data_IF_978377120507
#
_entry.id   IF_978377120507
#
_cell.length_a   1.000
_cell.length_b   1.000
_cell.length_c   1.000
_cell.angle_alpha   90.00
_cell.angle_beta   90.00
_cell.angle_gamma   90.00
#
_symmetry.space_group_name_H-M   'P 1'
#
loop_
_entity.id
_entity.type
_entity.pdbx_description
1 polymer ?
#
# COMPACT_ATOMS: atom_id res chain seq x y z
N UNK A 1 81.74 -2.18 -31.67
CA UNK A 1 80.59 -2.06 -30.59
C UNK A 1 79.23 -2.76 -31.19
N UNK A 2 78.95 -3.84 -31.35
CA UNK A 2 77.38 -4.18 -31.84
C UNK A 2 76.65 -4.25 -30.79
N UNK A 3 75.55 -3.02 -30.53
CA UNK A 3 74.40 -3.43 -29.66
C UNK A 3 73.43 -4.37 -29.88
N UNK A 4 73.64 -5.26 -28.94
CA UNK A 4 71.93 -5.92 -28.75
C UNK A 4 70.92 -5.10 -29.01
N UNK A 5 70.20 -5.22 -29.75
CA UNK A 5 68.38 -4.69 -29.54
C UNK A 5 67.85 -5.52 -28.25
N UNK A 6 67.52 -4.88 -27.73
CA UNK A 6 66.19 -5.80 -26.50
C UNK A 6 64.96 -6.46 -27.49
N UNK A 7 64.86 -7.95 -27.02
CA UNK A 7 63.83 -8.66 -27.93
C UNK A 7 62.29 -8.05 -27.14
N UNK A 8 61.15 -7.67 -28.17
CA UNK A 8 60.44 -7.51 -27.75
C UNK A 8 59.68 -8.39 -26.70
N UNK A 9 58.79 -8.52 -25.37
CA UNK A 9 58.14 -9.19 -24.85
C UNK A 9 56.94 -9.62 -25.24
N UNK A 10 56.64 -10.69 -25.79
CA UNK A 10 55.39 -10.93 -26.01
C UNK A 10 54.40 -10.67 -25.29
N UNK A 11 53.32 -10.22 -24.88
CA UNK A 11 52.42 -9.87 -23.57
C UNK A 11 51.80 -11.78 -24.49
N UNK A 12 51.35 -12.58 -23.17
CA UNK A 12 51.11 -13.49 -23.00
C UNK A 12 49.38 -13.28 -23.20
N UNK A 13 48.50 -13.48 -24.08
CA UNK A 13 47.02 -13.68 -24.65
C UNK A 13 46.40 -14.69 -23.35
N UNK A 14 46.09 -14.81 -22.59
CA UNK A 14 45.17 -15.08 -21.36
C UNK A 14 44.19 -15.29 -22.15
N UNK A 15 43.55 -16.43 -22.28
CA UNK A 15 42.04 -17.03 -23.06
C UNK A 15 41.33 -17.46 -21.55
N UNK A 16 40.19 -17.43 -21.51
CA UNK A 16 39.44 -17.56 -20.11
C UNK A 16 38.94 -19.38 -20.35
N UNK A 17 39.15 -19.62 -19.33
CA UNK A 17 38.52 -21.26 -19.34
C UNK A 17 37.42 -21.32 -18.78
N UNK A 18 37.06 -22.48 -19.23
CA UNK A 18 35.64 -22.85 -19.51
C UNK A 18 34.79 -22.72 -17.60
N UNK A 19 35.55 -23.30 -17.13
CA UNK A 19 35.07 -23.02 -15.95
C UNK A 19 34.69 -21.72 -15.33
N UNK A 20 35.77 -20.81 -16.00
CA UNK A 20 36.00 -19.46 -15.77
C UNK A 20 34.27 -18.52 -16.18
N UNK A 21 34.09 -19.69 -17.46
CA UNK A 21 32.34 -18.88 -17.77
C UNK A 21 31.66 -19.64 -17.59
N UNK A 22 31.47 -20.72 -16.60
CA UNK A 22 30.65 -21.54 -16.18
C UNK A 22 30.24 -20.58 -15.09
N UNK A 23 31.02 -20.26 -14.08
CA UNK A 23 31.11 -19.70 -12.94
C UNK A 23 30.26 -18.26 -12.71
N UNK A 24 30.97 -17.40 -14.21
CA UNK A 24 30.41 -15.67 -14.24
C UNK A 24 28.56 -16.27 -14.64
N UNK A 25 28.80 -17.23 -15.81
CA UNK A 25 26.99 -17.30 -15.84
C UNK A 25 26.33 -17.63 -14.77
N UNK A 26 26.76 -18.20 -13.84
CA UNK A 26 26.04 -18.99 -12.19
C UNK A 26 26.16 -17.57 -11.42
N UNK A 27 26.33 -16.69 -11.59
CA UNK A 27 26.58 -15.97 -10.50
C UNK A 27 26.00 -14.98 -10.95
N UNK A 28 25.71 -14.52 -12.34
CA UNK A 28 24.17 -13.62 -13.62
C UNK A 28 23.40 -14.35 -13.40
N UNK A 29 23.15 -15.98 -13.28
CA UNK A 29 21.91 -16.44 -13.11
C UNK A 29 21.10 -16.04 -12.11
N UNK A 30 22.24 -16.34 -10.83
CA UNK A 30 21.61 -16.23 -9.33
C UNK A 30 21.19 -14.50 -9.31
N UNK A 31 21.70 -13.54 -9.70
CA UNK A 31 21.64 -12.15 -9.82
C UNK A 31 20.33 -11.86 -10.23
N UNK A 32 20.37 -12.39 -11.61
CA UNK A 32 18.94 -12.27 -12.43
C UNK A 32 17.87 -12.55 -11.41
N UNK A 33 17.84 -14.06 -10.61
CA UNK A 33 16.99 -14.61 -10.19
C UNK A 33 16.25 -14.08 -8.74
N UNK A 34 17.33 -13.37 -8.23
CA UNK A 34 17.00 -11.89 -7.26
C UNK A 34 16.60 -10.82 -7.51
N UNK A 35 17.12 -10.25 -8.52
CA UNK A 35 16.58 -8.88 -8.93
C UNK A 35 14.84 -9.18 -9.26
N UNK A 36 14.30 -10.60 -10.10
CA UNK A 36 13.05 -10.68 -10.58
C UNK A 36 12.10 -10.86 -9.25
N UNK A 37 12.77 -11.65 -8.62
CA UNK A 37 11.94 -11.93 -7.28
C UNK A 37 11.36 -10.36 -6.39
N UNK A 38 12.79 -9.34 -6.64
CA UNK A 38 12.67 -8.25 -5.64
C UNK A 38 11.75 -7.26 -6.07
N UNK A 39 11.52 -7.10 -7.70
CA UNK A 39 10.77 -6.48 -8.26
C UNK A 39 9.09 -7.34 -8.38
N UNK A 40 8.85 -8.34 -8.14
CA UNK A 40 7.44 -9.13 -7.69
C UNK A 40 7.24 -8.67 -6.58
N UNK A 41 8.02 -8.75 -5.38
CA UNK A 41 7.52 -8.00 -4.09
C UNK A 41 6.80 -6.57 -3.76
N UNK A 42 7.88 -5.68 -4.60
CA UNK A 42 7.68 -4.32 -4.98
C UNK A 42 6.19 -4.02 -5.48
N UNK A 43 5.99 -5.20 -6.80
CA UNK A 43 4.57 -4.75 -7.57
C UNK A 43 3.61 -5.10 -6.72
N UNK A 44 3.69 -5.98 -5.78
CA UNK A 44 2.57 -6.40 -5.20
C UNK A 44 2.12 -5.60 -3.95
N UNK A 45 3.29 -5.25 -3.46
CA UNK A 45 3.06 -3.94 -2.33
C UNK A 45 2.70 -2.50 -2.68
N UNK A 46 3.01 -2.10 -3.92
CA UNK A 46 2.51 -1.54 -4.02
C UNK A 46 0.66 -1.27 -4.50
N UNK A 47 0.32 -2.35 -4.87
CA UNK A 47 -1.00 -2.66 -5.49
C UNK A 47 -1.98 -2.58 -3.84
N UNK A 48 -1.48 -3.05 -3.24
CA UNK A 48 -1.90 -3.74 -1.78
C UNK A 48 -1.96 -1.83 -1.10
N UNK A 49 -0.97 -0.71 -1.02
CA UNK A 49 -0.84 0.20 -0.43
C UNK A 49 -2.24 1.28 -1.21
N UNK A 50 -1.83 0.97 -2.75
CA UNK A 50 -3.12 1.65 -3.58
C UNK A 50 -4.56 0.65 -3.46
N UNK A 51 -5.02 0.03 -2.54
CA UNK A 51 -6.52 -0.30 -2.31
C UNK A 51 -6.39 0.14 -1.04
N UNK A 52 -5.37 0.39 -0.13
CA UNK A 52 -6.03 0.98 1.47
C UNK A 52 -5.94 2.39 1.57
N UNK A 53 -4.99 3.00 0.20
CA UNK A 53 -5.51 4.48 0.23
C UNK A 53 -6.46 4.67 -0.39
N UNK A 54 -6.86 4.08 -1.59
CA UNK A 54 -8.77 4.33 -1.99
C UNK A 54 -9.29 3.82 -0.22
N UNK A 55 -9.15 2.83 0.31
CA UNK A 55 -10.20 2.46 1.15
C UNK A 55 -9.91 3.60 2.66
N UNK A 56 -8.79 4.47 2.31
CA UNK A 56 -8.53 5.77 3.17
C UNK A 56 -9.70 6.67 2.70
N UNK A 57 -9.43 7.50 1.44
CA UNK A 57 -10.30 7.99 0.75
C UNK A 57 -12.01 7.83 1.35
N UNK A 58 -12.26 6.50 0.39
CA UNK A 58 -13.72 6.31 1.13
C UNK A 58 -14.33 6.51 2.66
N UNK A 59 -13.33 6.38 3.35
CA UNK A 59 -13.15 6.33 4.83
C UNK A 59 -13.92 8.07 4.76
N UNK A 60 -12.97 8.71 4.60
CA UNK A 60 -12.89 10.13 4.69
C UNK A 60 -13.85 10.67 3.91
N UNK A 61 -14.43 10.53 2.77
CA UNK A 61 -15.51 10.84 2.20
C UNK A 61 -16.99 10.47 2.98
N UNK A 62 -17.16 9.16 3.37
CA UNK A 62 -18.07 9.17 4.35
C UNK A 62 -18.54 9.82 5.47
N UNK A 63 -17.02 10.04 6.58
CA UNK A 63 -17.43 11.21 7.41
C UNK A 63 -17.51 12.62 6.81
N UNK A 64 -17.12 12.89 5.62
CA UNK A 64 -16.91 14.35 5.16
C UNK A 64 -18.46 14.69 4.82
N UNK A 65 -19.04 13.64 4.29
CA UNK A 65 -20.52 13.48 4.06
C UNK A 65 -21.32 13.78 5.19
N UNK A 66 -20.80 12.87 6.24
CA UNK A 66 -21.32 12.83 7.67
C UNK A 66 -21.65 14.28 8.12
N UNK A 67 -20.27 14.86 7.98
CA UNK A 67 -20.12 16.74 8.75
C UNK A 67 -21.20 17.63 7.56
N UNK A 68 -21.15 17.64 6.73
CA UNK A 68 -21.46 18.21 5.45
C UNK A 68 -23.03 18.16 5.41
N UNK A 69 -23.98 17.29 6.05
CA UNK A 69 -25.21 16.78 6.65
C UNK A 69 -25.50 17.43 7.54
N UNK A 70 -24.55 18.16 8.34
CA UNK A 70 -25.17 18.19 9.94
C UNK A 70 -25.97 17.05 10.39
N UNK A 71 -25.31 15.46 9.91
CA UNK A 71 -26.45 14.58 10.28
C UNK A 71 -26.03 14.55 11.61
N UNK A 72 -26.87 13.37 11.99
CA UNK A 72 -27.21 13.09 13.76
C UNK A 72 -27.78 11.64 13.59
N UNK A 73 -26.21 11.18 13.10
CA UNK A 73 -26.88 9.46 13.13
C UNK A 73 -27.18 8.80 13.67
N UNK A 74 -28.17 7.64 13.89
CA UNK A 74 -28.74 7.13 15.07
C UNK A 74 -27.83 5.63 15.51
N UNK A 75 -27.75 5.31 16.74
CA UNK A 75 -26.68 4.32 17.44
C UNK A 75 -27.30 3.19 16.34
N UNK A 76 -26.16 2.56 16.33
CA UNK A 76 -26.04 1.42 15.89
C UNK A 76 -25.04 1.24 14.36
N UNK A 77 -25.10 -0.06 13.71
CA UNK A 77 -24.48 -0.33 13.01
C UNK A 77 -24.84 -0.74 11.20
N UNK A 78 -24.19 0.22 10.19
CA UNK A 78 -24.96 -0.18 9.32
C UNK A 78 -23.95 -0.35 7.78
N UNK A 79 -23.80 -1.15 6.82
CA UNK A 79 -22.79 -1.30 5.85
C UNK A 79 -23.59 -0.54 4.67
N UNK A 80 -22.40 -0.01 3.76
CA UNK A 80 -23.34 0.25 2.50
C UNK A 80 -21.86 0.70 1.56
N UNK A 81 -22.55 0.32 0.05
CA UNK A 81 -21.04 0.70 -0.81
C UNK A 81 -20.47 1.79 -0.75
N UNK A 82 -19.14 1.91 -0.58
CA UNK A 82 -18.46 2.89 -1.04
C UNK A 82 -17.31 3.20 -1.64
N UNK A 83 -17.42 2.30 -3.03
CA UNK A 83 -15.96 1.83 -4.05
C UNK A 83 -16.01 3.22 -4.58
N UNK A 84 -14.72 2.81 -4.60
CA UNK A 84 -13.90 3.86 -5.69
C UNK A 84 -13.19 3.54 -6.72
N UNK A 85 -13.25 4.29 -7.82
CA UNK A 85 -13.32 4.13 -9.36
C UNK A 85 -13.40 2.56 -9.49
N UNK A 86 -12.24 1.40 -9.97
CA UNK A 86 -13.20 0.01 -10.38
C UNK A 86 -12.39 -0.97 -9.56
N UNK A 87 -12.43 -0.62 -8.04
CA UNK A 87 -11.95 -0.94 -6.56
C UNK A 87 -13.67 -0.97 -5.56
N UNK A 88 -13.80 -2.14 -5.44
CA UNK A 88 -15.00 -2.28 -4.96
C UNK A 88 -14.52 -2.35 -3.58
N UNK A 89 -15.44 -1.44 -2.60
CA UNK A 89 -15.05 -1.52 -1.35
C UNK A 89 -16.59 -1.20 -0.66
N UNK A 90 -17.09 -1.81 0.55
CA UNK A 90 -17.71 -1.56 1.70
C UNK A 90 -17.42 -0.95 3.23
N UNK A 91 -18.20 -0.08 3.05
CA UNK A 91 -18.16 1.11 3.87
C UNK A 91 -18.59 0.38 5.46
N UNK A 92 -18.45 0.10 6.79
CA UNK A 92 -19.19 -0.48 7.50
C UNK A 92 -19.37 1.13 8.91
N UNK A 93 -20.29 1.74 8.83
CA UNK A 93 -20.68 2.61 9.84
C UNK A 93 -21.15 2.09 11.21
N UNK A 94 -20.01 2.51 12.42
CA UNK A 94 -20.60 2.67 13.57
C UNK A 94 -20.54 3.25 14.24
N UNK A 95 -21.54 3.79 15.13
CA UNK A 95 -22.46 4.71 16.06
C UNK A 95 -22.19 4.48 17.10
N UNK A 96 -21.42 5.19 18.40
CA UNK A 96 -21.88 5.05 19.91
C UNK A 96 -22.12 5.58 20.85
N UNK A 97 -22.40 5.79 21.70
CA UNK A 97 -22.90 7.10 22.87
C UNK A 97 -21.22 7.28 23.04
N UNK A 98 -21.22 8.48 23.46
CA UNK A 98 -19.98 9.04 24.31
C UNK A 98 -20.40 9.41 26.19
N UNK A 99 -19.46 9.50 26.91
CA UNK A 99 -19.87 9.96 28.20
C UNK A 99 -20.66 11.70 27.56
N UNK A 100 -20.94 12.15 27.16
CA UNK A 100 -21.55 13.45 26.80
C UNK A 100 -22.72 13.33 25.86
N UNK A 101 -23.78 13.37 25.90
CA UNK A 101 -25.00 12.99 25.19
C UNK A 101 -25.15 13.81 23.94
N UNK A 102 -24.41 14.73 24.13
CA UNK A 102 -24.43 16.05 23.15
C UNK A 102 -23.29 15.41 21.80
N UNK A 103 -22.71 14.63 22.00
CA UNK A 103 -21.58 13.49 21.27
C UNK A 103 -22.07 11.89 20.86
N UNK A 104 -21.72 12.05 19.00
CA UNK A 104 -21.90 10.30 19.00
C UNK A 104 -20.18 9.85 18.81
N UNK A 105 -19.90 9.24 18.84
CA UNK A 105 -18.81 8.41 18.42
C UNK A 105 -18.94 8.05 16.98
N UNK A 106 -18.58 8.22 15.55
CA UNK A 106 -19.07 7.65 14.70
C UNK A 106 -17.49 7.14 14.23
N UNK A 107 -17.19 5.40 13.64
CA UNK A 107 -16.44 5.04 13.40
C UNK A 107 -16.99 4.38 11.93
N UNK A 108 -15.81 4.11 10.88
CA UNK A 108 -16.31 3.83 9.60
C UNK A 108 -14.91 3.11 9.35
N UNK A 109 -15.26 1.72 9.04
CA UNK A 109 -14.32 0.55 8.87
C UNK A 109 -14.49 -0.01 7.11
N UNK A 110 -13.29 0.42 6.50
CA UNK A 110 -13.91 -0.28 5.54
C UNK A 110 -13.17 -1.91 4.62
N UNK A 111 -13.60 -2.22 3.80
CA UNK A 111 -13.10 -3.72 3.71
C UNK A 111 -13.24 -4.05 2.20
N UNK A 112 -12.68 -5.06 1.75
CA UNK A 112 -13.31 -5.76 0.23
C UNK A 112 -14.19 -6.58 0.54
N UNK A 113 -15.38 -6.27 -0.55
CA UNK A 113 -16.55 -7.68 -0.16
C UNK A 113 -15.73 -9.01 -0.01
N UNK A 114 -16.45 -9.53 0.71
CA UNK A 114 -16.38 -11.32 1.12
C UNK A 114 -15.02 -11.19 1.83
N UNK A 115 -14.31 -10.23 2.32
CA UNK A 115 -12.69 -10.35 2.89
C UNK A 115 -13.19 -9.98 4.15
N UNK A 116 -12.81 -10.49 5.58
CA UNK A 116 -13.00 -10.05 6.89
C UNK A 116 -11.68 -9.30 7.03
N UNK A 117 -10.58 -8.50 6.28
CA UNK A 117 -9.65 -7.84 6.25
C UNK A 117 -9.99 -6.52 6.19
N UNK A 118 -9.72 -5.62 7.64
CA UNK A 118 -9.98 -4.60 7.30
C UNK A 118 -8.77 -3.54 6.71
N UNK A 119 -9.50 -2.82 5.41
CA UNK A 119 -8.24 -2.03 4.77
C UNK A 119 -7.80 -0.74 5.31
N UNK A 120 -9.05 0.05 5.74
CA UNK A 120 -8.61 1.34 6.37
C UNK A 120 -9.89 1.51 7.54
N UNK A 121 -9.72 2.32 8.83
CA UNK A 121 -10.47 2.38 10.00
C UNK A 121 -10.43 3.73 10.31
N UNK A 122 -11.71 4.49 10.00
CA UNK A 122 -11.12 6.04 10.69
C UNK A 122 -12.34 6.49 11.86
N UNK A 123 -12.35 7.66 12.98
CA UNK A 123 -13.09 7.66 13.89
C UNK A 123 -13.24 9.07 14.24
N UNK A 124 -14.78 9.76 13.86
CA UNK A 124 -14.66 10.80 14.30
C UNK A 124 -15.68 10.84 15.35
N UNK A 125 -15.84 12.56 15.94
CA UNK A 125 -17.24 12.98 16.97
C UNK A 125 -17.97 13.42 16.13
N UNK A 126 -19.30 13.79 16.29
CA UNK A 126 -20.11 14.54 15.82
C UNK A 126 -21.11 14.71 17.27
N UNK A 127 -20.94 15.91 16.72
CA UNK A 127 -21.99 17.08 17.91
C UNK A 127 -23.78 17.38 17.37
N UNK A 128 -24.62 17.29 18.30
CA UNK A 128 -25.77 17.31 17.87
C UNK A 128 -25.73 18.97 17.96
N UNK A 129 -26.16 19.28 16.93
CA UNK A 129 -26.27 20.93 16.37
C UNK A 129 -27.98 21.13 16.75
N UNK A 130 -28.73 20.43 16.79
CA UNK A 130 -30.23 21.13 16.94
C UNK A 130 -29.67 21.65 18.52
N UNK A 131 -29.20 21.24 19.42
CA UNK A 131 -28.89 21.45 20.91
C UNK A 131 -28.48 22.40 21.33
N UNK A 132 -27.55 23.24 19.99
CA UNK A 132 -27.15 24.66 20.45
C UNK A 132 -27.39 25.84 20.18
N UNK A 133 -28.88 25.95 19.13
CA UNK A 133 -30.17 26.91 19.24
C UNK A 133 -30.84 27.27 20.67
N UNK A 134 -30.21 27.32 21.79
CA UNK A 134 -30.27 28.43 22.65
C UNK A 134 -29.47 29.63 23.46
#
# INVERSE_FOLDING_TARGET
MRGRLPSPVSPRVRGFTMIEVLVALAIIAVALAASIRAVGTMASGASELHRRLLAGWSADNALAQLRLTHAWPQIGEQSFDCSQGNVQLVCTQRVGTTPNPVFRRVEVSVSAPGQSGVLAQMVTVVANETSRSL
#
